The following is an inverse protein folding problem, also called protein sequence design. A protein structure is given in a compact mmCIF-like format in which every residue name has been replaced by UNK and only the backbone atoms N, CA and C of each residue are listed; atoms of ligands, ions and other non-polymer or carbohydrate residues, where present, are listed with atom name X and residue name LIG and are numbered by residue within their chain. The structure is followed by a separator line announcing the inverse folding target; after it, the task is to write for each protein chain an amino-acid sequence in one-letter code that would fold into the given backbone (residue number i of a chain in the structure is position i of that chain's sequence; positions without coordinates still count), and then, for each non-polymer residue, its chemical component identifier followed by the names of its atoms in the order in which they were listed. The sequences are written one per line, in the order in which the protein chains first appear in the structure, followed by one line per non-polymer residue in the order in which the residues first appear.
data_IF_216159129993
#
_entry.id   IF_216159129993
#
_cell.length_a   1.000
_cell.length_b   1.000
_cell.length_c   1.000
_cell.angle_alpha   90.00
_cell.angle_beta   90.00
_cell.angle_gamma   90.00
#
_symmetry.space_group_name_H-M   'P 1'
#
loop_
_entity.id
_entity.type
_entity.pdbx_description
1 polymer ?
#
# COMPACT_ATOMS: atom_id res chain seq x y z
N UNK A 1 15.43 5.06 47.07
CA UNK A 1 14.68 4.21 46.18
C UNK A 1 13.55 3.10 45.60
N UNK A 2 12.93 3.91 45.66
CA UNK A 2 11.57 3.04 45.03
C UNK A 2 10.99 3.86 44.20
N UNK A 3 11.58 4.63 43.34
CA UNK A 3 10.56 4.93 42.38
C UNK A 3 10.75 4.81 40.84
N UNK A 4 11.83 3.90 40.80
CA UNK A 4 12.40 3.40 39.15
C UNK A 4 11.63 1.88 38.96
N UNK A 5 11.03 1.40 39.65
CA UNK A 5 10.41 -0.05 39.06
C UNK A 5 8.82 0.01 38.64
N UNK A 6 8.34 1.38 38.88
CA UNK A 6 6.79 1.43 38.13
C UNK A 6 6.79 1.88 36.55
N UNK A 7 7.32 2.45 36.58
CA UNK A 7 7.95 3.03 34.66
C UNK A 7 7.71 1.71 34.16
N UNK A 8 8.88 0.86 33.96
CA UNK A 8 8.71 -0.61 33.44
C UNK A 8 7.20 -1.08 33.29
N UNK A 9 6.59 -1.37 33.65
CA UNK A 9 5.45 -2.48 34.28
C UNK A 9 4.18 -1.23 33.41
N UNK A 10 4.06 -0.36 33.75
CA UNK A 10 2.89 0.90 33.28
C UNK A 10 3.02 0.55 31.20
N UNK A 11 4.88 0.67 31.08
CA UNK A 11 4.99 0.55 29.88
C UNK A 11 4.73 -0.44 28.99
N UNK A 12 4.77 -1.73 29.72
CA UNK A 12 4.47 -2.97 29.18
C UNK A 12 3.33 -3.30 29.58
N UNK A 13 2.71 -2.95 30.02
CA UNK A 13 1.00 -3.04 30.23
C UNK A 13 0.09 -2.39 28.87
N UNK A 14 0.92 -1.31 28.38
CA UNK A 14 0.42 -0.66 26.96
C UNK A 14 0.95 -1.02 25.92
N UNK A 15 1.95 -1.91 26.14
CA UNK A 15 2.52 -2.76 25.22
C UNK A 15 1.75 -3.70 24.70
N UNK A 16 1.43 -4.64 25.98
CA UNK A 16 0.27 -5.85 26.05
C UNK A 16 -0.81 -5.54 25.97
N UNK A 17 -1.76 -4.07 25.96
CA UNK A 17 -3.03 -4.11 25.49
C UNK A 17 -3.36 -3.83 23.92
N UNK A 18 -1.90 -3.40 23.13
CA UNK A 18 -2.29 -2.93 21.47
C UNK A 18 -2.12 -4.47 21.07
N UNK A 19 -1.57 -5.33 21.54
CA UNK A 19 -1.73 -6.85 21.54
C UNK A 19 -3.11 -7.83 21.59
N UNK A 20 -3.52 -7.17 22.19
CA UNK A 20 -5.10 -8.16 22.52
C UNK A 20 -6.12 -7.53 21.87
N UNK A 21 -6.32 -6.88 20.68
CA UNK A 21 -7.42 -6.59 19.95
C UNK A 21 -7.71 -7.31 18.88
N UNK A 22 -8.59 -8.32 19.26
CA UNK A 22 -9.65 -9.17 18.23
C UNK A 22 -10.89 -8.62 18.12
N UNK A 23 -10.31 -8.82 16.15
CA UNK A 23 -11.73 -8.55 15.60
C UNK A 23 -12.79 -7.39 15.89
N UNK A 24 -12.82 -5.51 15.70
CA UNK A 24 -12.98 -4.53 15.15
C UNK A 24 -11.61 -3.72 15.22
N UNK A 25 -11.55 -3.70 13.74
CA UNK A 25 -10.79 -2.59 13.37
C UNK A 25 -10.40 -2.59 11.89
N UNK A 26 -10.72 -2.61 10.77
CA UNK A 26 -11.20 -1.92 9.23
C UNK A 26 -10.47 -0.62 9.88
N UNK A 27 -9.52 -0.49 9.29
CA UNK A 27 -9.18 1.04 9.51
C UNK A 27 -9.98 1.64 9.98
N UNK A 28 -9.95 2.28 11.80
CA UNK A 28 -11.40 2.59 12.45
C UNK A 28 -12.22 3.65 11.53
N UNK A 29 -13.29 3.01 11.52
CA UNK A 29 -14.07 4.04 10.40
C UNK A 29 -14.16 3.91 9.10
N UNK A 30 -13.04 3.00 8.48
CA UNK A 30 -13.09 3.28 6.92
C UNK A 30 -14.33 2.82 5.94
N UNK A 31 -15.50 3.75 5.73
CA UNK A 31 -16.69 3.19 4.58
C UNK A 31 -16.19 2.68 3.69
N UNK A 32 -16.66 1.99 3.45
CA UNK A 32 -16.34 1.69 2.00
C UNK A 32 -17.38 0.72 1.24
N UNK A 33 -17.24 1.07 -0.04
CA UNK A 33 -18.05 0.47 -0.90
C UNK A 33 -17.99 -1.13 -1.63
N UNK A 34 -16.95 -1.65 -1.87
CA UNK A 34 -16.23 -2.64 -2.27
C UNK A 34 -14.84 -3.21 -1.65
N UNK A 35 -14.83 -4.74 -1.94
CA UNK A 35 -13.40 -4.98 -1.36
C UNK A 35 -13.32 -6.42 -1.96
N UNK A 36 -11.59 -6.16 -2.08
CA UNK A 36 -10.97 -7.60 -3.43
C UNK A 36 -10.03 -8.15 -1.63
N UNK A 37 -9.86 -9.55 -2.32
CA UNK A 37 -9.14 -10.27 -1.41
C UNK A 37 -8.11 -11.23 -2.13
N UNK A 38 -7.13 -11.07 -1.75
CA UNK A 38 -5.80 -11.83 -2.43
C UNK A 38 -4.75 -12.57 -1.37
N UNK A 39 -3.91 -13.62 -2.03
CA UNK A 39 -3.37 -14.21 -1.12
C UNK A 39 -2.07 -14.29 -2.15
N UNK A 40 -0.83 -14.72 -0.95
CA UNK A 40 0.42 -14.82 -0.89
C UNK A 40 1.21 -15.67 -0.26
N UNK A 41 2.44 -16.39 -0.77
CA UNK A 41 3.21 -16.92 0.10
C UNK A 41 4.87 -16.12 0.32
N UNK A 42 5.08 -15.82 1.44
CA UNK A 42 6.70 -15.66 1.39
C UNK A 42 7.31 -16.64 2.22
N UNK A 43 8.30 -17.57 1.48
CA UNK A 43 8.96 -18.53 2.27
C UNK A 43 7.55 -19.83 2.92
N UNK A 44 7.88 -20.26 3.97
CA UNK A 44 7.03 -20.87 3.99
C UNK A 44 5.40 -19.90 5.20
N UNK A 45 5.23 -19.06 5.24
CA UNK A 45 4.52 -17.98 5.57
C UNK A 45 3.65 -17.63 4.85
N UNK A 46 1.99 -17.84 5.23
CA UNK A 46 0.95 -17.42 4.00
C UNK A 46 -0.03 -16.15 4.62
N UNK A 47 -0.25 -15.26 3.64
CA UNK A 47 -0.03 -14.21 3.69
C UNK A 47 -2.05 -14.18 3.19
N UNK A 48 -2.71 -13.09 3.83
CA UNK A 48 -4.08 -12.55 3.13
C UNK A 48 -4.05 -11.01 3.04
N UNK A 49 -4.04 -10.57 1.86
CA UNK A 49 -4.54 -9.22 1.74
C UNK A 49 -5.85 -8.76 1.26
N UNK A 50 -6.32 -7.96 2.03
CA UNK A 50 -8.43 -7.46 1.89
C UNK A 50 -8.05 -5.73 1.75
N UNK A 51 -7.81 -5.64 0.30
CA UNK A 51 -8.30 -3.91 0.22
C UNK A 51 -9.81 -3.80 0.27
N UNK A 52 -9.84 -2.61 0.82
CA UNK A 52 -10.85 -1.83 0.90
C UNK A 52 -11.10 -0.40 0.12
N UNK A 53 -12.38 -0.77 -0.70
CA UNK A 53 -12.25 0.69 -1.58
C UNK A 53 -13.30 1.48 -1.06
N UNK A 54 -13.12 3.13 -1.05
CA UNK A 54 -14.38 3.89 -1.44
C UNK A 54 -14.44 4.59 -2.62
N UNK A 55 -15.08 5.08 -3.61
CA UNK A 55 -15.28 6.27 -4.60
C UNK A 55 -16.56 6.80 -4.71
N UNK A 56 -16.07 7.35 -5.47
CA UNK A 56 -17.77 8.42 -5.51
C UNK A 56 -17.86 7.73 -7.42
N UNK A 57 -18.86 8.23 -7.54
CA UNK A 57 -19.84 8.33 -9.06
C UNK A 57 -20.15 9.52 -9.57
N UNK A 58 -19.29 9.52 -10.76
CA UNK A 58 -19.19 10.62 -11.93
C UNK A 58 -20.82 10.74 -12.28
N UNK A 59 -21.09 11.56 -12.89
CA UNK A 59 -22.45 11.23 -13.68
C UNK A 59 -22.20 10.02 -15.06
N UNK A 60 -21.43 9.47 -15.35
CA UNK A 60 -21.12 8.57 -16.32
C UNK A 60 -21.29 6.94 -15.60
N UNK A 61 -21.12 7.17 -14.05
CA UNK A 61 -21.23 5.94 -13.10
C UNK A 61 -19.38 5.46 -13.41
N UNK A 62 -18.21 5.88 -13.47
CA UNK A 62 -17.19 5.89 -13.37
C UNK A 62 -16.89 5.97 -11.60
N UNK A 63 -15.59 5.30 -11.44
CA UNK A 63 -15.78 5.69 -9.42
C UNK A 63 -14.53 7.11 -10.08
N UNK A 64 -14.58 7.95 -9.04
CA UNK A 64 -13.26 8.81 -8.76
C UNK A 64 -13.70 9.03 -7.67
N UNK A 65 -12.37 10.14 -6.89
CA UNK A 65 -12.08 10.02 -5.61
C UNK A 65 -12.06 9.27 -5.02
N UNK A 66 -11.13 8.02 -5.59
CA UNK A 66 -10.87 6.17 -5.29
C UNK A 66 -10.11 6.90 -3.66
N UNK A 67 -10.23 5.94 -2.59
CA UNK A 67 -9.55 5.87 -1.57
C UNK A 67 -9.75 4.52 -1.36
N UNK A 68 -8.10 3.66 -0.77
CA UNK A 68 -8.49 2.39 -1.04
C UNK A 68 -7.27 1.79 0.35
N UNK A 69 -7.78 1.20 1.05
CA UNK A 69 -6.81 0.82 1.84
C UNK A 69 -6.64 -1.03 2.00
N UNK A 70 -5.45 -1.10 2.27
CA UNK A 70 -4.79 -2.54 2.06
C UNK A 70 -4.80 -3.15 4.03
N UNK A 71 -5.07 -4.33 4.02
CA UNK A 71 -4.81 -4.63 5.38
C UNK A 71 -4.57 -6.05 5.20
N UNK A 72 -3.30 -6.26 6.11
CA UNK A 72 -2.29 -7.54 5.57
C UNK A 72 -2.43 -8.37 6.51
N UNK A 73 -3.14 -9.75 6.09
CA UNK A 73 -3.18 -10.51 7.80
C UNK A 73 -1.77 -11.35 7.71
N UNK A 74 -1.36 -12.38 8.62
CA UNK A 74 -0.42 -13.35 8.78
C UNK A 74 -1.20 -14.56 9.80
N UNK A 75 -1.82 -15.81 9.47
CA UNK A 75 -2.69 -16.81 10.15
C UNK A 75 -3.43 -16.32 10.71
N UNK A 76 -3.99 -15.45 9.92
CA UNK A 76 -5.20 -14.58 10.49
C UNK A 76 -5.67 -13.54 11.26
N UNK A 77 -4.37 -13.05 11.77
CA UNK A 77 -3.77 -12.00 12.39
C UNK A 77 -3.71 -10.60 11.96
N UNK A 78 -4.52 -9.51 11.99
CA UNK A 78 -3.70 -8.73 11.34
C UNK A 78 -2.53 -8.06 11.73
N UNK A 79 -1.53 -7.84 11.01
CA UNK A 79 -0.36 -7.39 10.54
C UNK A 79 0.02 -5.96 10.66
N UNK A 80 -0.47 -5.90 9.32
CA UNK A 80 -0.46 -4.45 8.03
C UNK A 80 -1.19 -3.83 7.83
N UNK A 81 -1.32 -2.74 7.67
CA UNK A 81 -2.50 -2.08 7.32
C UNK A 81 -1.62 -0.77 6.50
N UNK A 82 -1.68 -0.14 4.88
CA UNK A 82 -1.33 1.47 4.69
C UNK A 82 -2.91 1.67 3.79
N UNK A 83 -2.96 3.00 3.25
CA UNK A 83 -4.41 3.62 2.09
C UNK A 83 -3.72 4.32 1.28
N UNK A 84 -3.98 4.36 0.47
CA UNK A 84 -3.58 5.22 -0.69
C UNK A 84 -4.53 6.04 -1.30
N UNK A 85 -4.67 6.89 -1.99
CA UNK A 85 -5.99 7.76 -3.12
C UNK A 85 -5.32 7.43 -4.45
N UNK A 86 -6.64 7.75 -4.96
CA UNK A 86 -6.30 8.45 -6.77
C UNK A 86 -6.42 7.42 -7.38
N UNK A 87 -6.36 6.02 -7.20
CA UNK A 87 -6.20 4.66 -8.14
C UNK A 87 -7.01 3.59 -7.54
N UNK A 88 -7.20 2.72 -8.44
CA UNK A 88 -7.67 1.54 -7.70
C UNK A 88 -6.57 0.51 -7.99
N UNK A 89 -6.58 -0.48 -6.94
CA UNK A 89 -5.75 -1.80 -7.08
C UNK A 89 -6.18 -3.00 -7.86
N UNK A 90 -5.68 -3.84 -8.92
CA UNK A 90 -5.89 -4.91 -9.19
C UNK A 90 -5.26 -6.08 -9.05
N UNK A 91 -4.26 -5.75 -8.53
CA UNK A 91 -3.69 -7.29 -8.11
C UNK A 91 -2.48 -6.90 -7.14
N UNK A 92 -2.03 -8.16 -6.27
CA UNK A 92 -1.27 -8.21 -5.26
C UNK A 92 -0.79 -9.50 -5.21
N UNK A 93 0.58 -9.34 -5.83
CA UNK A 93 1.75 -10.41 -5.93
C UNK A 93 2.88 -10.67 -4.82
N UNK A 94 3.61 -11.46 -4.79
CA UNK A 94 4.70 -11.95 -4.60
C UNK A 94 5.53 -12.17 -4.88
N UNK A 95 6.92 -11.86 -5.15
CA UNK A 95 8.35 -12.67 -5.53
C UNK A 95 9.31 -12.54 -4.73
N UNK A 96 9.39 -13.65 -4.34
CA UNK A 96 10.58 -13.55 -3.17
C UNK A 96 10.36 -13.16 -2.26
N UNK A 97 11.45 -12.31 -1.10
CA UNK A 97 10.25 -11.57 0.23
C UNK A 97 10.42 -9.74 -0.51
N UNK A 98 9.62 -9.85 -2.01
CA UNK A 98 8.94 -8.88 -2.18
C UNK A 98 7.42 -8.97 -2.44
N UNK A 99 6.87 -8.17 -1.75
CA UNK A 99 4.90 -7.94 -2.22
C UNK A 99 4.93 -7.19 -2.78
N UNK A 100 4.45 -7.01 -4.18
CA UNK A 100 4.24 -5.88 -5.22
C UNK A 100 2.40 -5.54 -4.93
N UNK A 101 2.03 -4.03 -4.82
CA UNK A 101 0.73 -3.79 -5.03
C UNK A 101 0.52 -3.05 -6.75
N UNK A 102 0.35 -3.75 -7.56
CA UNK A 102 -0.01 -3.21 -8.58
C UNK A 102 -1.30 -2.66 -8.71
N UNK A 103 -1.57 -1.23 -9.32
CA UNK A 103 -2.85 -0.74 -9.48
C UNK A 103 -2.89 0.34 -10.89
N UNK A 104 -3.78 0.86 -11.07
CA UNK A 104 -3.55 1.79 -12.10
C UNK A 104 -5.24 2.46 -12.82
N UNK A 105 -5.17 3.18 -13.43
CA UNK A 105 -6.00 3.58 -14.34
C UNK A 105 -5.82 3.90 -16.01
N UNK A 106 -6.90 3.78 -16.82
CA UNK A 106 -7.36 3.92 -18.20
C UNK A 106 -8.15 5.26 -18.46
N UNK A 107 -7.37 5.88 -18.98
CA UNK A 107 -8.74 6.93 -19.60
C UNK A 107 -9.35 6.79 -21.06
N UNK A 108 -10.42 7.65 -21.96
CA UNK A 108 -11.39 7.20 -22.70
C UNK A 108 -10.09 7.16 -23.99
N UNK A 109 -8.74 8.04 -24.19
CA UNK A 109 -8.47 8.20 -25.25
C UNK A 109 -7.25 6.93 -25.01
N UNK A 110 -7.47 5.97 -24.16
CA UNK A 110 -6.52 5.01 -24.12
C UNK A 110 -5.14 4.87 -23.46
N UNK A 111 -4.95 6.40 -22.92
CA UNK A 111 -4.01 6.84 -21.84
C UNK A 111 -4.10 5.91 -20.72
N UNK A 112 -3.05 5.51 -20.40
CA UNK A 112 -2.66 4.21 -19.57
C UNK A 112 -1.80 4.55 -18.15
N UNK A 113 -2.06 4.51 -17.12
CA UNK A 113 -1.15 5.15 -15.64
C UNK A 113 -1.51 3.82 -14.72
N UNK A 114 -0.50 3.27 -15.17
CA UNK A 114 -0.02 1.81 -13.81
C UNK A 114 0.66 2.29 -12.79
N UNK A 115 0.63 2.24 -11.43
CA UNK A 115 1.24 2.32 -10.12
C UNK A 115 1.74 0.97 -9.91
N UNK A 116 3.24 0.88 -8.92
CA UNK A 116 3.22 0.00 -8.01
C UNK A 116 3.93 0.31 -7.03
N UNK A 117 3.73 -0.04 -5.70
CA UNK A 117 3.72 0.16 -4.17
C UNK A 117 4.76 -1.25 -4.22
N UNK A 118 5.92 -1.45 -4.01
CA UNK A 118 6.40 -2.37 -3.55
C UNK A 118 6.99 -2.88 -2.24
N UNK A 119 6.93 -3.66 -1.42
CA UNK A 119 7.34 -3.85 -0.10
C UNK A 119 8.59 -4.81 0.04
N UNK A 120 8.99 -4.86 0.57
CA UNK A 120 9.95 -5.95 0.95
C UNK A 120 10.06 -6.10 2.81
N UNK A 121 10.23 -7.60 2.44
CA UNK A 121 10.13 -8.23 3.98
C UNK A 121 11.98 -8.10 4.27
N UNK A 122 11.79 -7.72 5.89
CA UNK A 122 13.22 -7.90 6.17
C UNK A 122 12.92 -8.37 7.38
N UNK A 123 13.22 -9.41 8.06
CA UNK A 123 13.25 -9.88 9.91
C UNK A 123 11.85 -9.66 10.21
N UNK A 124 10.97 -10.32 9.65
CA UNK A 124 9.20 -10.35 9.54
C UNK A 124 8.47 -9.21 9.54
N UNK A 125 9.07 -7.89 8.89
CA UNK A 125 8.95 -6.48 9.06
C UNK A 125 8.75 -6.32 7.24
N UNK A 126 7.66 -6.00 6.93
CA UNK A 126 7.37 -5.18 5.62
C UNK A 126 7.79 -3.60 5.21
N UNK A 127 8.98 -3.28 4.34
CA UNK A 127 9.13 -1.67 4.39
C UNK A 127 9.03 -1.62 2.85
N UNK A 128 8.89 -0.32 2.82
CA UNK A 128 8.54 0.10 1.16
C UNK A 128 10.47 0.47 0.50
N UNK A 129 9.74 -0.27 -0.35
CA UNK A 129 10.90 -0.89 -1.04
C UNK A 129 10.94 -0.13 -2.36
N UNK A 130 10.12 0.04 -3.04
CA UNK A 130 10.15 1.09 -4.55
C UNK A 130 8.61 1.05 -4.42
N UNK A 131 8.36 2.56 -5.05
CA UNK A 131 7.47 2.93 -5.39
C UNK A 131 6.92 3.74 -6.80
N UNK A 132 7.08 3.34 -7.52
CA UNK A 132 7.06 3.80 -9.13
C UNK A 132 5.52 3.65 -9.91
N UNK A 133 5.51 5.00 -11.10
CA UNK A 133 4.38 5.07 -11.69
C UNK A 133 4.92 4.25 -13.56
N UNK A 134 4.28 4.17 -14.14
CA UNK A 134 3.98 3.35 -15.80
C UNK A 134 3.36 4.12 -16.49
N UNK A 135 3.76 5.16 -17.36
CA UNK A 135 2.78 5.64 -17.95
C UNK A 135 2.95 5.10 -19.35
N UNK A 136 1.73 4.93 -20.12
CA UNK A 136 1.25 4.31 -21.73
C UNK A 136 0.19 5.07 -22.00
N UNK A 137 -0.06 3.65 -23.10
CA UNK A 137 -1.00 3.90 -24.11
C UNK A 137 -1.62 2.73 -24.85
N UNK A 138 -3.19 2.27 -25.16
CA UNK A 138 -3.07 1.27 -25.92
C UNK A 138 -2.91 1.50 -27.67
N UNK A 139 -2.06 0.72 -27.83
CA UNK A 139 -1.85 0.92 -29.22
C UNK A 139 -2.78 0.64 -30.27
N UNK A 140 -3.56 1.92 -30.95
CA UNK A 140 -5.46 1.39 -31.76
C UNK A 140 -5.11 0.31 -32.66
N UNK A 141 -3.80 0.38 -33.53
CA UNK A 141 -3.41 -0.57 -34.67
C UNK A 141 -3.53 -2.12 -34.10
N UNK A 142 -2.74 -2.35 -32.91
CA UNK A 142 -2.28 -3.57 -32.26
C UNK A 142 -3.35 -4.26 -30.91
N UNK A 143 -3.98 -3.04 -30.62
CA UNK A 143 -4.82 -3.16 -29.37
C UNK A 143 -4.00 -3.73 -28.35
N UNK A 144 -2.19 -2.96 -28.35
CA UNK A 144 -1.41 -3.76 -27.17
C UNK A 144 -0.94 -2.41 -26.07
N UNK A 145 -0.86 -2.80 -25.17
CA UNK A 145 -0.33 -1.94 -24.11
C UNK A 145 1.09 -1.42 -24.44
N UNK A 146 1.04 -0.08 -24.20
CA UNK A 146 2.71 0.51 -24.83
C UNK A 146 3.16 1.33 -23.50
N UNK A 147 4.13 1.01 -22.76
CA UNK A 147 4.05 2.28 -22.26
C UNK A 147 5.74 2.76 -22.24
N UNK A 148 5.90 4.44 -22.38
CA UNK A 148 6.70 4.98 -22.85
C UNK A 148 7.34 5.64 -21.88
N UNK A 149 7.15 5.69 -20.66
CA UNK A 149 7.66 6.74 -19.52
C UNK A 149 7.60 5.74 -18.07
N UNK A 150 8.61 6.19 -17.39
CA UNK A 150 8.96 5.22 -16.16
C UNK A 150 8.84 6.49 -14.71
N UNK A 151 8.22 6.59 -14.11
CA UNK A 151 9.21 7.56 -12.92
C UNK A 151 9.05 6.53 -12.10
N UNK A 152 10.31 6.48 -11.38
CA UNK A 152 11.15 5.34 -10.15
C UNK A 152 10.61 6.77 -9.23
N UNK A 153 9.71 7.17 -7.84
CA UNK A 153 9.82 8.34 -7.09
C UNK A 153 10.03 7.98 -5.87
N UNK A 154 10.40 6.65 -5.43
CA UNK A 154 11.27 6.02 -4.08
C UNK A 154 11.55 4.41 -4.89
N UNK A 155 13.14 4.76 -4.57
CA UNK A 155 13.76 3.29 -4.50
C UNK A 155 14.59 3.10 -2.92
N UNK A 156 14.50 2.39 -1.87
CA UNK A 156 15.67 1.98 -1.07
C UNK A 156 17.09 1.34 -1.47
N UNK A 157 17.77 2.40 -1.35
CA UNK A 157 18.98 2.12 -1.62
C UNK A 157 19.71 1.93 -0.70
N UNK A 158 19.07 0.84 0.14
CA UNK A 158 19.54 0.49 1.69
C UNK A 158 19.80 1.38 2.83
N UNK A 159 18.94 2.51 2.81
CA UNK A 159 18.49 3.75 4.49
C UNK A 159 18.44 3.12 5.18
N UNK A 160 19.20 4.11 6.57
CA UNK A 160 18.88 3.85 7.80
C UNK A 160 17.24 3.78 8.21
N UNK A 161 16.90 4.68 7.43
CA UNK A 161 15.58 5.37 7.77
C UNK A 161 14.71 5.02 6.50
N UNK A 162 14.10 3.27 6.98
CA UNK A 162 12.83 2.69 6.16
C UNK A 162 11.91 3.01 6.33
N UNK A 163 11.06 3.22 5.49
CA UNK A 163 9.63 3.64 5.32
C UNK A 163 8.90 2.10 5.91
N UNK A 164 8.14 2.20 7.13
CA UNK A 164 7.54 0.60 7.29
C UNK A 164 6.34 0.71 6.80
N UNK A 165 5.31 -0.24 6.01
CA UNK A 165 4.14 -0.65 5.78
C UNK A 165 3.25 0.67 6.45
N UNK A 166 3.16 0.35 7.88
CA UNK A 166 2.15 1.04 8.76
C UNK A 166 2.32 2.33 8.69
N UNK A 167 3.82 3.11 8.15
CA UNK A 167 4.13 4.24 8.01
C UNK A 167 3.19 4.47 6.84
N UNK A 168 3.14 4.03 6.05
CA UNK A 168 2.58 4.38 4.56
C UNK A 168 1.28 5.10 4.46
N UNK A 169 0.99 6.71 4.43
CA UNK A 169 -0.34 7.29 4.27
C UNK A 169 -0.21 7.72 2.73
N UNK A 170 -1.53 8.01 2.63
CA UNK A 170 -1.75 8.94 0.83
C UNK A 170 -1.13 10.25 1.01
N UNK A 171 -1.23 10.64 2.49
CA UNK A 171 0.47 11.93 2.04
C UNK A 171 1.54 11.44 2.25
N UNK A 172 1.98 10.68 2.52
CA UNK A 172 3.41 10.73 2.75
C UNK A 172 3.94 9.94 0.85
N UNK A 173 3.06 8.98 -0.06
CA UNK A 173 3.33 8.85 -1.34
C UNK A 173 2.93 10.42 -2.21
N UNK A 174 1.84 11.17 -1.67
CA UNK A 174 1.99 12.13 -2.30
C UNK A 174 3.40 13.39 -2.20
N UNK A 175 3.97 13.32 -0.76
CA UNK A 175 4.91 14.29 -0.65
C UNK A 175 6.35 13.56 -1.69
N UNK A 176 6.66 12.10 -1.69
CA UNK A 176 7.19 11.45 -2.25
C UNK A 176 7.10 12.20 -3.75
N UNK A 177 6.28 11.69 -4.43
CA UNK A 177 5.92 12.16 -6.08
C UNK A 177 6.10 13.69 -5.80
N UNK A 178 5.72 14.36 -5.33
CA UNK A 178 6.08 16.07 -5.05
C UNK A 178 7.27 16.61 -5.22
N UNK A 179 7.55 15.64 -4.06
CA UNK A 179 9.48 15.67 -4.25
C UNK A 179 10.48 15.65 -5.17
N UNK A 180 10.10 14.03 -5.95
CA UNK A 180 10.35 13.89 -7.40
C UNK A 180 10.40 14.85 -8.36
N UNK A 181 9.31 15.72 -8.36
CA UNK A 181 9.47 16.93 -9.54
C UNK A 181 9.90 18.03 -9.17
N UNK A 182 10.24 18.27 -7.86
CA UNK A 182 11.28 19.05 -7.79
C UNK A 182 12.24 19.50 -7.52
N UNK A 183 12.72 18.13 -7.55
CA UNK A 183 14.34 17.57 -7.99
C UNK A 183 14.61 17.84 -9.54
N UNK A 184 13.54 17.87 -10.67
CA UNK A 184 13.81 17.30 -11.70
C UNK A 184 13.80 19.16 -12.47
N UNK A 185 13.59 19.77 -11.19
CA UNK A 185 13.32 21.39 -11.87
C UNK A 185 14.84 22.03 -11.85
#
# INVERSE_FOLDING_TARGET
MKFFKFLNSAFLLILLLACNGMGKDEIPNFKYKDASNYYFKIDSDSYSVKILRDYKDDNLGRAIDIKECAIIYKDKIKKWSFCYDDMSMWSVTANGNIIEFKGGTQDRDGNIVDFYILFKNLASEFYLYEYFWKFGYIDEPTNDEKFNKIENYYTDHGKKNRLYINQITPKILNDIRKNFYKNKQ
#
